data_IF_092139626985
#
_entry.id   IF_092139626985
#
_cell.length_a   1.000
_cell.length_b   1.000
_cell.length_c   1.000
_cell.angle_alpha   90.00
_cell.angle_beta   90.00
_cell.angle_gamma   90.00
#
_symmetry.space_group_name_H-M   'P 1'
#
loop_
_entity.id
_entity.type
_entity.pdbx_description
1 polymer ?
#
# COMPACT_ATOMS: atom_id res chain seq x y z
N UNK A 1 15.23 -19.69 2.70
CA UNK A 1 14.15 -18.52 3.16
C UNK A 1 12.93 -18.10 2.19
N UNK A 2 12.04 -18.02 2.90
CA UNK A 2 11.17 -17.08 1.74
C UNK A 2 11.69 -15.31 1.59
N UNK A 3 11.37 -15.10 0.39
CA UNK A 3 11.96 -13.71 0.35
C UNK A 3 10.81 -13.13 0.82
N UNK A 4 11.61 -11.45 1.32
CA UNK A 4 10.56 -10.85 2.10
C UNK A 4 10.46 -9.30 0.63
N UNK A 5 9.79 -8.92 0.18
CA UNK A 5 10.12 -7.36 -0.60
C UNK A 5 9.65 -5.92 0.42
N UNK A 6 11.03 -5.09 0.58
CA UNK A 6 10.60 -3.87 1.09
C UNK A 6 10.70 -2.90 0.45
N UNK A 7 9.89 -1.83 0.76
CA UNK A 7 9.86 -0.64 0.20
C UNK A 7 9.71 0.56 1.41
N UNK A 8 10.35 1.52 1.28
CA UNK A 8 10.46 2.49 2.44
C UNK A 8 10.49 3.75 2.00
N UNK A 9 9.79 4.79 2.79
CA UNK A 9 9.73 6.30 2.17
C UNK A 9 9.92 7.02 3.78
N UNK A 10 10.73 7.94 4.02
CA UNK A 10 10.47 9.05 5.30
C UNK A 10 9.45 10.21 4.25
N UNK A 11 8.52 10.38 5.30
CA UNK A 11 7.32 11.35 4.60
C UNK A 11 7.42 12.38 5.62
N UNK A 12 7.25 13.55 5.22
CA UNK A 12 7.13 14.67 6.56
C UNK A 12 5.79 15.28 7.00
N UNK A 13 5.35 13.98 7.63
CA UNK A 13 3.82 14.45 8.39
C UNK A 13 3.76 13.67 9.86
N UNK A 14 3.31 13.85 10.75
CA UNK A 14 3.14 12.90 11.81
C UNK A 14 2.39 11.75 11.31
N UNK A 15 2.75 10.91 12.53
CA UNK A 15 2.51 9.42 12.55
C UNK A 15 0.73 9.28 12.33
N UNK A 16 0.31 9.96 12.86
CA UNK A 16 -1.04 9.38 12.97
C UNK A 16 -1.60 9.80 11.53
N UNK A 17 -1.20 11.09 10.94
CA UNK A 17 -1.91 11.06 9.18
C UNK A 17 -1.22 10.24 8.13
N UNK A 18 0.12 9.35 8.51
CA UNK A 18 0.51 9.14 7.66
C UNK A 18 -0.50 7.42 7.81
N UNK A 19 -0.24 7.25 9.16
CA UNK A 19 -1.19 5.82 9.68
C UNK A 19 -2.63 5.73 8.76
N UNK A 20 -3.58 6.88 9.27
CA UNK A 20 -4.95 7.52 8.82
C UNK A 20 -4.97 7.64 7.10
N UNK A 21 -4.18 7.96 6.43
CA UNK A 21 -3.80 7.87 4.77
C UNK A 21 -3.72 6.51 4.10
N UNK A 22 -3.78 5.36 5.28
CA UNK A 22 -3.75 4.19 4.58
C UNK A 22 -5.26 3.08 5.06
N UNK A 23 -6.32 3.67 6.19
CA UNK A 23 -7.32 3.34 6.93
C UNK A 23 -8.25 3.82 5.97
N UNK A 24 -8.19 5.11 6.05
CA UNK A 24 -9.48 6.03 5.19
C UNK A 24 -9.57 6.10 3.54
N UNK A 25 -10.48 5.23 2.69
CA UNK A 25 -10.38 5.50 1.78
C UNK A 25 -10.68 6.29 0.94
N UNK A 26 -11.02 7.78 2.11
CA UNK A 26 -10.82 8.84 1.40
C UNK A 26 -10.34 9.69 1.23
N UNK A 27 -8.59 8.82 1.72
CA UNK A 27 -7.74 9.22 1.87
C UNK A 27 -6.93 8.36 0.99
N UNK A 28 -6.80 7.46 1.21
CA UNK A 28 -6.28 6.09 0.03
C UNK A 28 -6.39 6.21 -1.06
N UNK A 29 -7.88 6.62 -1.52
CA UNK A 29 -7.79 6.80 -2.81
C UNK A 29 -7.17 8.06 -3.50
N UNK A 30 -6.84 8.92 -2.77
CA UNK A 30 -5.66 10.19 -3.42
C UNK A 30 -4.53 9.75 -4.58
N UNK A 31 -3.75 8.53 -3.98
CA UNK A 31 -2.63 7.98 -4.14
C UNK A 31 -2.44 6.50 -4.72
N UNK A 32 -3.43 5.99 -4.36
CA UNK A 32 -3.44 4.65 -5.00
C UNK A 32 -4.15 3.32 -5.48
N UNK A 33 -5.91 3.54 -5.25
CA UNK A 33 -6.65 3.12 -6.07
C UNK A 33 -8.11 4.03 -5.80
N UNK A 34 -8.65 3.82 -6.74
CA UNK A 34 -10.03 5.12 -7.03
C UNK A 34 -11.41 4.96 -6.05
N UNK A 35 -11.50 3.58 -5.15
CA UNK A 35 -12.43 3.04 -4.68
C UNK A 35 -12.30 1.93 -3.09
N UNK A 36 -12.95 2.32 -2.16
CA UNK A 36 -12.53 0.80 -1.32
C UNK A 36 -14.06 0.66 -0.93
N UNK A 37 -14.91 -0.62 -0.34
CA UNK A 37 -16.06 -0.87 -0.26
C UNK A 37 -15.99 -0.11 1.48
N UNK A 38 -15.00 -0.05 2.29
CA UNK A 38 -14.87 0.55 3.39
C UNK A 38 -14.05 0.97 4.21
N UNK A 39 -13.75 1.51 4.94
CA UNK A 39 -12.61 1.35 5.87
C UNK A 39 -11.67 0.23 6.61
N UNK A 40 -10.22 0.86 6.07
CA UNK A 40 -9.61 -0.92 7.02
C UNK A 40 -10.25 -1.14 8.98
N UNK A 41 -10.62 -2.03 8.65
CA UNK A 41 -10.54 -2.64 10.12
C UNK A 41 -10.54 -4.25 10.45
N UNK A 42 -9.63 -4.02 11.56
CA UNK A 42 -9.03 -5.34 12.21
C UNK A 42 -10.31 -6.49 11.87
N UNK A 43 -9.84 -7.62 11.21
CA UNK A 43 -10.66 -8.86 10.88
C UNK A 43 -11.71 -8.77 9.86
N UNK A 44 -11.77 -7.64 9.09
CA UNK A 44 -12.73 -6.97 7.68
C UNK A 44 -11.62 -7.49 6.85
N UNK A 45 -12.91 -7.43 5.87
CA UNK A 45 -12.27 -8.31 4.02
C UNK A 45 -13.32 -6.40 3.77
N UNK A 46 -12.33 -5.79 3.18
CA UNK A 46 -12.64 -4.80 1.69
C UNK A 46 -12.49 -5.48 0.11
N UNK A 47 -13.16 -4.26 -0.32
CA UNK A 47 -12.92 -4.83 -1.73
C UNK A 47 -12.14 -3.20 -2.39
N UNK A 48 -11.09 -3.27 -2.53
CA UNK A 48 -10.27 -1.88 -3.18
C UNK A 48 -11.02 -2.11 -4.63
N UNK A 49 -10.94 -1.14 -5.76
CA UNK A 49 -11.42 -1.17 -7.18
C UNK A 49 -10.36 -0.23 -7.76
N UNK A 50 -10.09 -0.38 -8.64
CA UNK A 50 -9.28 0.98 -10.04
C UNK A 50 -10.28 0.64 -11.43
N UNK A 51 -11.15 1.60 -11.39
CA UNK A 51 -12.23 1.22 -12.23
C UNK A 51 -11.95 1.75 -13.75
N UNK A 52 -10.56 2.49 -13.84
CA UNK A 52 -9.89 2.72 -15.44
C UNK A 52 -9.70 1.43 -15.88
N UNK A 53 -9.55 0.24 -15.15
CA UNK A 53 -8.76 -1.38 -15.42
C UNK A 53 -9.90 -1.96 -15.52
N UNK A 54 -11.08 -1.91 -15.26
CA UNK A 54 -12.10 -3.13 -14.67
C UNK A 54 -11.73 -4.27 -13.56
N UNK A 55 -10.64 -3.51 -12.61
CA UNK A 55 -10.04 -4.51 -11.68
C UNK A 55 -10.66 -4.22 -10.49
N UNK A 56 -10.71 -5.30 -9.56
CA UNK A 56 -11.04 -5.25 -8.44
C UNK A 56 -10.11 -6.31 -7.41
N UNK A 57 -9.66 -5.94 -6.59
CA UNK A 57 -9.09 -7.08 -5.73
C UNK A 57 -9.86 -7.08 -4.01
N UNK A 58 -9.96 -8.06 -3.42
CA UNK A 58 -10.45 -8.64 -1.96
C UNK A 58 -9.04 -8.48 -1.37
N UNK A 59 -9.40 -7.66 -0.26
CA UNK A 59 -8.14 -7.14 1.22
C UNK A 59 -8.96 -7.31 2.74
N UNK A 60 -7.68 -8.51 2.83
CA UNK A 60 -8.82 -9.32 4.20
C UNK A 60 -7.62 -8.55 5.03
N UNK A 61 -7.90 -7.73 6.49
CA UNK A 61 -7.23 -7.49 7.41
C UNK A 61 -6.93 -7.76 8.65
N UNK A 62 -5.39 -8.47 9.09
CA UNK A 62 -5.45 -9.24 9.97
C UNK A 62 -5.18 -8.53 11.24
N UNK A 63 -4.34 -7.31 11.10
CA UNK A 63 -4.18 -7.21 12.31
C UNK A 63 -4.02 -5.58 12.32
N UNK A 64 -4.23 -4.33 12.92
CA UNK A 64 -4.54 -3.26 12.89
C UNK A 64 -3.94 -2.67 14.46
N UNK A 65 -2.72 -2.33 14.59
CA UNK A 65 -2.03 -1.11 16.04
C UNK A 65 -1.94 -0.09 15.38
N UNK A 66 -2.42 0.48 16.36
CA UNK A 66 -2.59 1.98 15.90
C UNK A 66 -1.72 3.00 16.01
N UNK A 67 -1.14 3.47 14.45
CA UNK A 67 -0.27 4.46 14.69
C UNK A 67 1.43 3.33 14.72
N UNK A 68 1.64 2.13 14.16
CA UNK A 68 2.73 1.36 14.39
C UNK A 68 2.54 0.23 13.10
N UNK A 69 1.29 -0.79 13.19
CA UNK A 69 1.23 -1.46 11.89
C UNK A 69 -0.10 -1.44 11.45
N UNK A 70 -0.30 -1.76 10.59
CA UNK A 70 -1.48 -2.69 9.45
C UNK A 70 -0.78 -3.83 9.03
N UNK A 71 -1.39 -5.00 9.05
CA UNK A 71 -1.39 -6.09 7.90
C UNK A 71 -2.54 -6.69 7.43
N UNK A 72 -2.04 -6.83 6.18
CA UNK A 72 -3.16 -7.31 5.11
C UNK A 72 -2.45 -8.59 4.47
N UNK A 73 -3.72 -9.50 4.22
CA UNK A 73 -3.60 -10.27 2.69
C UNK A 73 -4.28 -9.62 1.56
N UNK A 74 -3.74 -10.24 0.22
CA UNK A 74 -4.39 -9.24 -0.71
C UNK A 74 -3.62 -10.08 -2.00
N UNK A 75 -3.94 -9.48 -3.38
CA UNK A 75 -3.36 -9.94 -4.71
C UNK A 75 -4.16 -11.33 -4.73
N UNK A 76 -3.68 -11.97 -6.36
CA UNK A 76 -3.86 -13.31 -6.72
C UNK A 76 -2.08 -13.35 -7.49
N UNK A 77 -1.66 -14.24 -7.16
CA UNK A 77 -1.77 -15.14 -5.66
C UNK A 77 -1.34 -14.19 -4.51
N UNK A 78 -2.35 -14.44 -3.44
CA UNK A 78 -2.50 -13.93 -2.09
C UNK A 78 -0.95 -14.26 -1.67
N UNK A 79 -0.60 -12.63 -0.99
CA UNK A 79 0.33 -12.48 -0.17
C UNK A 79 0.10 -11.75 1.09
N UNK A 80 1.16 -11.69 1.85
CA UNK A 80 1.13 -11.29 2.78
C UNK A 80 1.65 -9.48 2.58
N UNK A 81 1.09 -8.63 3.38
CA UNK A 81 1.66 -7.18 3.76
C UNK A 81 1.84 -6.32 5.01
N UNK A 82 2.58 -5.92 4.87
CA UNK A 82 2.59 -4.88 6.72
C UNK A 82 3.15 -3.79 6.25
N UNK A 83 2.09 -2.73 6.37
CA UNK A 83 2.56 -1.45 6.64
C UNK A 83 3.09 -0.98 8.29
N UNK A 84 4.52 -0.57 8.38
CA UNK A 84 4.97 -0.28 9.24
C UNK A 84 5.53 1.29 9.35
N UNK A 85 4.85 1.83 10.47
CA UNK A 85 5.10 3.17 10.90
C UNK A 85 6.05 3.23 11.94
N UNK A 86 6.53 4.12 11.75
CA UNK A 86 7.74 4.54 12.79
C UNK A 86 7.94 5.93 12.97
N UNK A 87 7.75 6.44 14.12
CA UNK A 87 7.84 7.82 14.24
C UNK A 87 9.66 8.59 14.32
N UNK A 88 9.83 9.26 13.52
CA UNK A 88 11.26 10.16 13.75
C UNK A 88 11.52 11.43 14.35
N UNK A 89 9.69 11.86 14.41
CA UNK A 89 10.30 13.45 14.59
C UNK A 89 8.63 13.82 15.01
N UNK A 90 8.06 14.68 15.63
CA UNK A 90 6.77 15.03 16.01
C UNK A 90 6.09 15.22 14.37
N UNK A 91 6.50 15.52 13.38
CA UNK A 91 6.41 15.89 12.29
C UNK A 91 6.49 14.81 11.12
N UNK A 92 7.22 13.90 11.29
CA UNK A 92 7.86 13.23 10.14
C UNK A 92 8.01 11.46 10.57
N UNK A 93 7.54 10.74 9.75
CA UNK A 93 7.28 9.55 10.00
C UNK A 93 8.30 8.63 8.62
N UNK A 94 8.30 7.55 9.12
CA UNK A 94 9.08 6.71 8.38
C UNK A 94 8.64 5.30 8.19
N UNK A 95 7.93 5.43 7.19
CA UNK A 95 7.15 4.43 6.82
C UNK A 95 7.95 3.09 5.60
N UNK A 96 7.55 2.06 6.21
CA UNK A 96 8.17 0.65 5.31
C UNK A 96 6.97 -0.09 5.13
N UNK A 97 7.20 -1.06 3.55
CA UNK A 97 6.14 -1.86 3.56
C UNK A 97 6.89 -2.74 2.98
N UNK A 98 6.52 -4.15 3.90
CA UNK A 98 7.27 -5.44 3.87
C UNK A 98 5.95 -6.07 3.19
N UNK A 99 6.41 -7.21 2.10
CA UNK A 99 5.74 -8.12 1.93
C UNK A 99 6.35 -9.33 0.71
N UNK A 100 5.29 -10.04 1.58
CA UNK A 100 5.95 -11.52 1.93
C UNK A 100 4.86 -12.53 1.58
N UNK A 101 5.23 -13.95 2.55
CA UNK A 101 4.67 -15.14 2.03
C UNK A 101 3.58 -15.23 0.54
N UNK A 102 4.89 -15.18 -0.09
CA UNK A 102 4.47 -15.27 -1.60
C UNK A 102 4.54 -16.81 -2.09
N UNK A 103 3.56 -17.41 -2.94
CA UNK A 103 3.13 -18.93 -3.09
C UNK A 103 3.71 -19.11 -4.13
N UNK A 104 4.99 -18.23 -4.51
CA UNK A 104 5.28 -18.32 -5.98
C UNK A 104 6.92 -18.92 -6.06
N UNK A 105 7.43 -19.58 -7.01
CA UNK A 105 8.74 -19.78 -7.24
C UNK A 105 9.29 -19.98 -8.18
N UNK A 106 10.68 -19.80 -8.88
CA UNK A 106 11.32 -19.30 -10.01
C UNK A 106 11.66 -18.16 -10.79
N UNK A 107 10.74 -18.54 -12.21
CA UNK A 107 10.23 -17.31 -12.99
C UNK A 107 9.66 -16.46 -12.49
N UNK A 108 8.51 -17.07 -11.69
CA UNK A 108 7.06 -16.48 -11.80
C UNK A 108 7.34 -15.52 -10.02
N UNK A 109 8.43 -16.11 -9.19
CA UNK A 109 8.59 -15.56 -8.42
C UNK A 109 9.59 -14.27 -8.40
N UNK A 110 10.07 -14.39 -9.18
CA UNK A 110 11.16 -13.23 -9.52
C UNK A 110 10.20 -11.95 -10.07
N UNK A 111 9.40 -12.32 -11.26
CA UNK A 111 8.42 -11.45 -12.23
C UNK A 111 7.60 -10.85 -11.17
N UNK A 112 7.13 -11.88 -10.04
CA UNK A 112 6.06 -10.91 -8.61
C UNK A 112 6.96 -9.85 -8.14
N UNK A 113 8.51 -10.30 -7.53
CA UNK A 113 8.89 -9.19 -6.90
C UNK A 113 9.14 -7.75 -7.45
N UNK A 114 9.84 -8.02 -8.96
CA UNK A 114 9.53 -6.73 -9.24
C UNK A 114 8.57 -5.97 -9.96
N UNK A 115 7.44 -6.76 -9.89
CA UNK A 115 6.36 -6.30 -10.16
C UNK A 115 5.47 -5.79 -8.88
N UNK A 116 5.72 -6.36 -7.78
CA UNK A 116 5.15 -5.60 -6.40
C UNK A 116 6.12 -4.35 -5.79
N UNK A 117 7.49 -5.04 -6.29
CA UNK A 117 8.72 -3.73 -5.69
C UNK A 117 8.34 -2.55 -6.45
N UNK A 118 8.24 -2.54 -7.76
CA UNK A 118 7.68 -1.62 -8.46
C UNK A 118 6.44 -0.91 -8.15
N UNK A 119 5.61 -1.64 -7.69
CA UNK A 119 4.07 -0.99 -7.40
C UNK A 119 4.01 -0.23 -6.32
N UNK A 120 4.38 -1.11 -5.08
CA UNK A 120 4.72 -0.32 -4.02
C UNK A 120 5.53 0.93 -3.57
N UNK A 121 6.56 0.96 -4.41
CA UNK A 121 7.52 2.61 -5.08
C UNK A 121 6.82 2.99 -5.33
N UNK A 122 5.66 2.78 -6.11
CA UNK A 122 4.88 4.27 -6.75
C UNK A 122 3.58 4.32 -5.85
N UNK A 123 3.53 3.03 -5.35
CA UNK A 123 2.41 4.24 -3.97
C UNK A 123 2.89 4.81 -2.99
N UNK A 124 4.29 4.56 -2.53
CA UNK A 124 4.87 5.41 -1.93
C UNK A 124 5.23 6.65 -2.13
N UNK A 125 5.89 6.50 -3.19
CA UNK A 125 5.88 8.16 -3.94
C UNK A 125 4.71 9.07 -4.29
N UNK A 126 3.58 8.35 -4.63
CA UNK A 126 2.54 9.22 -4.67
C UNK A 126 2.10 9.70 -2.97
N UNK A 127 1.72 8.48 -2.35
CA UNK A 127 1.42 9.02 -1.01
C UNK A 127 2.23 10.06 -0.33
N UNK A 128 3.76 10.09 -0.44
CA UNK A 128 4.68 11.50 -0.13
C UNK A 128 3.95 12.77 -1.12
N UNK A 129 4.06 12.66 -2.32
CA UNK A 129 3.32 13.69 -3.11
C UNK A 129 2.07 14.24 -2.84
N UNK A 130 1.44 13.71 -2.42
CA UNK A 130 -0.01 14.04 -1.52
C UNK A 130 -0.02 14.48 -0.42
N UNK A 131 0.59 13.86 0.54
CA UNK A 131 0.55 14.17 1.84
C UNK A 131 1.91 15.52 2.21
N UNK A 132 2.55 15.90 1.32
CA UNK A 132 3.84 16.67 1.37
C UNK A 132 3.49 17.63 0.80
N UNK A 133 2.57 18.17 -0.54
CA UNK A 133 2.14 18.68 -1.43
C UNK A 133 0.69 18.79 -1.39
N UNK A 134 0.16 17.70 -1.34
CA UNK A 134 -1.39 18.33 -1.75
C UNK A 134 -1.36 17.85 -3.22
N UNK A 135 -0.29 17.03 -4.11
CA UNK A 135 -0.06 16.83 -5.32
C UNK A 135 -0.57 15.52 -5.92
N UNK A 136 -1.80 15.34 -6.85
CA UNK A 136 -1.87 13.87 -7.46
C UNK A 136 -1.20 14.15 -8.71
N UNK A 137 -0.14 12.91 -8.39
CA UNK A 137 0.84 12.89 -9.84
C UNK A 137 -0.05 11.46 -10.87
N UNK A 138 -1.16 11.25 -10.34
CA UNK A 138 -1.19 10.02 -10.96
C UNK A 138 -0.29 9.13 -11.07
N UNK A 139 0.23 8.46 -10.55
CA UNK A 139 1.71 7.58 -10.91
C UNK A 139 1.35 6.47 -11.27
N UNK A 140 -0.22 5.73 -10.50
CA UNK A 140 -0.50 4.46 -10.41
C UNK A 140 -1.64 4.38 -11.89
N UNK A 141 -1.69 5.40 -12.17
CA UNK A 141 -2.65 5.77 -13.80
C UNK A 141 -1.65 5.20 -14.75
N UNK A 142 -0.58 6.40 -14.39
CA UNK A 142 0.62 6.53 -15.60
C UNK A 142 1.73 5.25 -15.76
N UNK A 143 1.62 4.32 -14.91
CA UNK A 143 2.60 3.76 -14.76
C UNK A 143 1.44 2.41 -15.72
N UNK A 144 0.68 2.14 -15.87
CA UNK A 144 -0.29 1.40 -16.44
C UNK A 144 -0.86 1.82 -17.07
N UNK A 145 -0.49 2.87 -18.50
CA UNK A 145 -1.89 3.17 -18.86
C UNK A 145 -2.52 2.27 -19.72
N UNK A 146 -3.76 2.23 -20.58
CA UNK A 146 -4.85 1.45 -20.68
C UNK A 146 -4.65 1.07 -22.08
N UNK A 147 -3.33 0.87 -22.92
CA UNK A 147 -3.31 0.47 -24.09
C UNK A 147 -3.09 -1.10 -24.18
#
# INVERSE_FOLDING_TARGET
>A
MHPTIETQMLIRKPIAEVFQAFIDPEISSQFWFDSSTGKLEQGKTVQWTWSKYQVSTQVKVLTIIENKQIQIVWGDPKSTVDFIFEEVSPNTTYLRIRNYDIPLQGAELIKFIIDATGGFTTVVDNLKAYLEHGLKLNLIEDKFPPF
#
